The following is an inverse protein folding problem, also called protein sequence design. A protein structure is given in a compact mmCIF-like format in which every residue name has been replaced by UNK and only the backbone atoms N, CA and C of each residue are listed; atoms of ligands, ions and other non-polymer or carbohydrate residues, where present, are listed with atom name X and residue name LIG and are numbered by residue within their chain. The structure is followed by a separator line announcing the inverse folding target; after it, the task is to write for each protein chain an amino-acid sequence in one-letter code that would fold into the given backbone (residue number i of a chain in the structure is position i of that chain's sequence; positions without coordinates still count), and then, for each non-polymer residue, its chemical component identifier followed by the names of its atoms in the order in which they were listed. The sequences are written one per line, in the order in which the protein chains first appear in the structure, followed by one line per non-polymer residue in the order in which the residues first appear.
data_IF_124420289792
#
_entry.id   IF_124420289792
#
_cell.length_a   1.000
_cell.length_b   1.000
_cell.length_c   1.000
_cell.angle_alpha   90.00
_cell.angle_beta   90.00
_cell.angle_gamma   90.00
#
_symmetry.space_group_name_H-M   'P 1'
#
loop_
_entity.id
_entity.type
_entity.pdbx_description
1 polymer ?
#
# COMPACT_ATOMS: atom_id res chain seq x y z
N UNK A 1 -5.33 30.26 23.22
CA UNK A 1 -4.38 30.03 22.06
C UNK A 1 -5.56 29.60 21.51
N UNK A 2 -6.16 30.24 20.18
CA UNK A 2 -7.14 30.19 19.45
C UNK A 2 -7.42 28.45 18.96
N UNK A 3 -7.90 27.51 19.36
CA UNK A 3 -8.92 26.55 18.57
C UNK A 3 -9.44 26.82 17.77
N UNK A 4 -8.63 26.27 16.24
CA UNK A 4 -8.82 26.70 15.12
C UNK A 4 -9.11 25.16 14.84
N UNK A 5 -10.27 25.16 14.31
CA UNK A 5 -11.23 23.93 14.05
C UNK A 5 -11.39 23.39 12.20
N UNK A 6 -9.94 23.85 12.18
CA UNK A 6 -9.43 23.98 10.50
C UNK A 6 -9.13 22.62 10.76
N UNK A 7 -8.98 21.55 10.15
CA UNK A 7 -8.09 20.35 10.18
C UNK A 7 -6.76 20.40 9.45
N UNK A 8 -5.66 19.97 9.79
CA UNK A 8 -4.75 20.26 8.93
C UNK A 8 -4.54 19.36 8.06
N UNK A 9 -4.34 19.89 6.95
CA UNK A 9 -4.52 19.14 5.89
C UNK A 9 -3.76 19.54 4.54
N UNK A 10 -2.80 18.98 3.61
CA UNK A 10 -2.28 19.10 2.20
C UNK A 10 -3.00 18.79 1.23
N UNK A 11 -3.40 19.59 0.28
CA UNK A 11 -3.83 18.97 -1.34
C UNK A 11 -2.68 19.42 -2.22
N UNK A 12 -2.33 18.15 -3.07
CA UNK A 12 -1.71 18.14 -3.96
C UNK A 12 -1.98 17.83 -5.26
N UNK A 13 -1.44 18.12 -6.44
CA UNK A 13 -2.19 17.47 -7.72
C UNK A 13 -0.65 16.85 -8.29
N UNK A 14 -1.14 15.35 -7.94
CA UNK A 14 -0.08 14.42 -8.91
C UNK A 14 -0.36 14.19 -9.79
N UNK A 15 0.49 13.70 -11.51
CA UNK A 15 0.28 13.09 -12.46
C UNK A 15 0.29 11.35 -11.87
N UNK A 16 -0.67 10.40 -11.54
CA UNK A 16 -0.97 9.16 -11.53
C UNK A 16 -1.59 8.55 -12.78
N UNK A 17 -0.21 8.15 -13.79
CA UNK A 17 -0.15 6.92 -14.79
C UNK A 17 -0.26 8.51 -15.99
N UNK A 18 -2.16 8.43 -16.64
CA UNK A 18 -2.13 9.72 -17.11
C UNK A 18 -3.48 9.98 -16.76
N UNK A 19 -3.46 10.25 -15.81
CA UNK A 19 -4.82 10.71 -14.79
C UNK A 19 -3.88 12.03 -14.12
N UNK A 20 -4.95 13.62 -14.15
CA UNK A 20 -4.21 13.98 -13.11
C UNK A 20 -5.04 14.18 -11.91
N UNK A 21 -4.19 13.50 -10.66
CA UNK A 21 -5.38 13.54 -9.38
C UNK A 21 -5.38 14.26 -8.54
N UNK A 22 -5.81 14.23 -7.68
CA UNK A 22 -5.81 15.35 -6.73
C UNK A 22 -5.94 14.71 -5.41
N UNK A 23 -4.90 14.77 -4.42
CA UNK A 23 -4.59 14.15 -3.37
C UNK A 23 -4.95 14.52 -2.17
N UNK A 24 -5.89 14.85 -1.48
CA UNK A 24 -6.27 15.45 0.17
C UNK A 24 -5.21 14.49 1.11
N UNK A 25 -4.31 14.76 1.95
CA UNK A 25 -3.21 14.12 2.99
C UNK A 25 -4.00 14.95 3.88
N UNK A 26 -5.09 14.22 5.35
CA UNK A 26 -5.53 15.25 6.27
C UNK A 26 -4.10 14.25 7.05
N UNK A 27 -3.65 15.27 8.08
CA UNK A 27 -2.90 15.08 9.17
C UNK A 27 -4.09 15.18 10.29
N UNK A 28 -3.54 13.98 11.67
CA UNK A 28 -4.07 13.86 12.80
C UNK A 28 -2.71 14.12 12.91
N UNK A 29 -3.11 15.78 14.36
CA UNK A 29 -2.09 16.22 14.87
C UNK A 29 -2.45 15.19 16.13
N UNK A 30 -1.05 14.87 16.64
CA UNK A 30 -0.90 14.17 17.85
C UNK A 30 -0.31 14.51 18.98
N UNK A 31 0.35 15.42 18.92
CA UNK A 31 0.73 16.98 19.98
C UNK A 31 1.42 18.02 19.13
N UNK A 32 1.55 19.07 19.59
CA UNK A 32 1.49 19.99 19.44
C UNK A 32 2.87 20.52 20.45
N UNK A 33 3.05 20.02 21.60
CA UNK A 33 3.65 20.28 22.54
C UNK A 33 5.36 19.06 22.49
N UNK A 34 6.28 18.97 23.54
CA UNK A 34 6.81 17.98 23.82
C UNK A 34 6.04 16.66 23.83
N UNK A 35 6.79 16.21 22.87
CA UNK A 35 6.12 14.40 22.40
C UNK A 35 6.58 13.55 23.42
N UNK A 36 5.65 12.57 24.07
CA UNK A 36 6.04 11.51 25.21
C UNK A 36 6.34 10.15 24.64
N UNK A 37 6.54 9.27 24.58
CA UNK A 37 6.77 8.13 23.95
C UNK A 37 5.21 7.30 24.16
N UNK A 38 4.37 7.57 25.27
CA UNK A 38 2.80 7.21 25.28
C UNK A 38 2.04 7.28 24.03
N UNK A 39 2.46 9.06 23.42
CA UNK A 39 1.95 8.99 21.92
C UNK A 39 1.91 8.12 20.89
N UNK A 40 2.95 7.76 20.20
CA UNK A 40 3.39 6.91 19.58
C UNK A 40 2.71 5.37 19.87
N UNK A 41 2.57 5.27 20.88
CA UNK A 41 1.84 3.40 21.10
C UNK A 41 0.47 3.71 20.71
N UNK A 42 -0.16 4.84 20.45
CA UNK A 42 -1.55 4.98 20.18
C UNK A 42 -1.77 5.02 18.62
N UNK A 43 -0.58 5.30 18.12
CA UNK A 43 -0.74 4.66 16.25
C UNK A 43 -1.08 3.43 15.87
N UNK A 44 -2.27 3.43 15.55
CA UNK A 44 -2.25 1.56 14.78
C UNK A 44 -1.22 1.05 13.90
N UNK A 45 -0.62 0.23 14.21
CA UNK A 45 0.24 -0.75 13.82
C UNK A 45 -0.14 -1.82 12.89
N UNK A 46 -1.59 -1.40 12.27
CA UNK A 46 -2.36 -2.22 11.29
C UNK A 46 -2.94 -1.56 10.10
N UNK A 47 -2.22 -1.25 8.98
CA UNK A 47 -2.55 -0.81 7.96
C UNK A 47 -3.16 -1.61 6.88
N UNK A 48 -4.10 -0.92 6.42
CA UNK A 48 -5.35 -2.00 5.14
C UNK A 48 -5.03 -1.55 4.09
N UNK A 49 -4.69 -1.95 2.92
CA UNK A 49 -4.95 -1.88 1.41
C UNK A 49 -5.60 -2.31 0.40
N UNK A 50 -6.60 -1.74 0.18
CA UNK A 50 -7.56 -2.51 -1.03
C UNK A 50 -6.99 -2.55 -2.56
N UNK A 51 -6.98 -3.54 -3.31
CA UNK A 51 -6.37 -3.64 -4.61
C UNK A 51 -7.61 -4.25 -5.36
N UNK A 52 -7.42 -3.67 -6.98
CA UNK A 52 -7.93 -4.39 -7.87
C UNK A 52 -7.25 -3.76 -9.18
N UNK A 53 -7.80 -4.48 -10.17
CA UNK A 53 -7.46 -4.61 -11.60
C UNK A 53 -8.51 -3.35 -12.46
N UNK A 54 -8.05 -2.68 -12.60
CA UNK A 54 -8.69 -2.03 -13.78
C UNK A 54 -9.35 -2.77 -15.18
N UNK A 55 -8.70 -3.62 -15.61
CA UNK A 55 -9.10 -4.29 -16.74
C UNK A 55 -8.89 -5.68 -16.42
N UNK A 56 -9.79 -6.71 -16.93
CA UNK A 56 -9.38 -8.32 -16.49
C UNK A 56 -8.04 -8.53 -17.32
N UNK A 57 -7.35 -9.83 -16.27
CA UNK A 57 -6.31 -10.37 -17.50
C UNK A 57 -6.72 -11.33 -18.28
N UNK A 58 -5.40 -10.56 -19.40
CA UNK A 58 -5.47 -11.22 -20.52
C UNK A 58 -5.46 -12.91 -20.35
N UNK A 59 -6.09 -13.74 -21.03
CA UNK A 59 -6.00 -15.07 -20.99
C UNK A 59 -4.49 -15.67 -22.07
N UNK A 60 -3.86 -16.66 -21.37
CA UNK A 60 -2.49 -17.01 -22.34
C UNK A 60 -2.85 -18.60 -21.59
N UNK A 61 -2.82 -19.13 -23.16
CA UNK A 61 -2.97 -20.82 -23.06
C UNK A 61 -3.99 -21.18 -22.00
N UNK A 62 -5.00 -20.11 -21.82
CA UNK A 62 -5.80 -21.06 -20.82
C UNK A 62 -6.25 -20.44 -19.65
N UNK A 63 -5.29 -19.94 -19.11
CA UNK A 63 -4.86 -18.99 -18.08
C UNK A 63 -5.22 -17.51 -18.14
N UNK A 64 -6.04 -17.46 -17.38
CA UNK A 64 -6.04 -15.91 -16.98
C UNK A 64 -6.26 -15.37 -15.56
N UNK A 65 -4.93 -16.03 -15.08
CA UNK A 65 -5.10 -15.70 -13.61
C UNK A 65 -3.90 -15.06 -12.99
N UNK A 66 -3.84 -14.06 -12.62
CA UNK A 66 -2.44 -13.28 -12.17
C UNK A 66 -2.44 -13.64 -10.79
N UNK A 67 -1.36 -13.52 -9.79
CA UNK A 67 -1.12 -13.38 -9.05
C UNK A 67 -0.08 -12.22 -8.70
N UNK A 68 -0.58 -12.07 -7.48
CA UNK A 68 0.19 -10.53 -7.06
C UNK A 68 0.87 -10.94 -5.23
N UNK A 69 2.27 -11.13 -5.67
CA UNK A 69 2.81 -11.10 -4.08
C UNK A 69 3.75 -9.70 -4.06
N UNK A 70 4.61 -9.82 -2.75
CA UNK A 70 5.44 -9.01 -2.15
C UNK A 70 6.78 -9.33 -2.02
N UNK A 71 7.67 -8.50 -2.29
CA UNK A 71 9.12 -8.93 -2.04
C UNK A 71 9.64 -8.04 -1.12
N UNK A 72 11.04 -7.86 -0.26
CA UNK A 72 11.65 -6.53 -0.27
C UNK A 72 11.77 -6.04 -0.92
N UNK A 73 11.82 -5.05 -1.40
CA UNK A 73 13.15 -3.78 -1.81
C UNK A 73 14.72 -4.22 -1.63
N UNK A 74 14.95 -4.46 -0.36
CA UNK A 74 16.06 -4.02 -0.19
C UNK A 74 15.87 -5.10 1.75
N UNK A 75 16.72 -6.33 0.58
CA UNK A 75 17.03 -7.04 2.06
C UNK A 75 17.98 -6.69 3.32
N UNK A 76 18.88 -5.96 2.86
CA UNK A 76 19.72 -4.98 4.51
C UNK A 76 19.16 -4.64 5.52
N UNK A 77 17.63 -4.28 4.85
CA UNK A 77 16.14 -3.73 6.10
C UNK A 77 15.85 -4.49 7.10
N UNK A 78 14.99 -3.96 7.75
CA UNK A 78 14.02 -5.09 8.35
C UNK A 78 13.35 -5.78 7.96
N UNK A 79 13.48 -7.28 7.66
CA UNK A 79 12.74 -7.94 6.91
C UNK A 79 11.49 -8.53 7.88
N UNK A 80 11.40 -8.54 9.11
CA UNK A 80 10.73 -9.29 10.19
C UNK A 80 10.43 -8.48 10.92
N UNK A 81 10.12 -6.87 10.53
CA UNK A 81 9.39 -5.41 11.00
C UNK A 81 7.56 -5.53 10.56
N UNK A 82 7.46 -6.28 9.43
CA UNK A 82 6.02 -6.32 8.73
C UNK A 82 5.55 -7.67 8.52
N UNK A 83 4.65 -7.89 8.97
CA UNK A 83 3.69 -9.38 8.53
C UNK A 83 2.26 -9.02 7.68
N UNK A 84 2.35 -9.45 6.59
CA UNK A 84 1.17 -9.29 6.07
C UNK A 84 -0.01 -10.18 5.62
N UNK A 85 -1.18 -10.08 5.30
CA UNK A 85 -2.09 -10.61 5.44
C UNK A 85 -3.24 -10.52 4.09
N UNK A 86 -3.56 -10.95 3.17
CA UNK A 86 -2.91 -12.81 2.64
C UNK A 86 -1.38 -12.41 2.21
N UNK A 87 -0.76 -13.43 2.17
CA UNK A 87 0.74 -13.54 1.53
C UNK A 87 0.36 -12.99 -0.20
N UNK A 88 -0.82 -13.52 -0.72
CA UNK A 88 -0.69 -13.32 -2.28
C UNK A 88 -2.26 -12.98 -2.95
N UNK A 89 -2.67 -12.07 -3.46
CA UNK A 89 -4.04 -11.90 -3.92
C UNK A 89 -4.19 -12.58 -5.63
N UNK A 90 -4.81 -13.06 -5.32
CA UNK A 90 -5.35 -13.78 -6.84
C UNK A 90 -6.49 -12.76 -7.94
N UNK A 91 -6.72 -12.73 -8.90
CA UNK A 91 -7.13 -11.82 -9.81
C UNK A 91 -7.43 -12.92 -11.01
N UNK A 92 -8.62 -13.09 -11.31
CA UNK A 92 -9.15 -13.56 -12.71
C UNK A 92 -10.35 -12.99 -13.63
N UNK A 93 -10.72 -13.01 -15.22
CA UNK A 93 -11.81 -12.85 -15.61
C UNK A 93 -12.96 -12.43 -14.48
N UNK A 94 -13.73 -13.07 -13.55
CA UNK A 94 -14.55 -13.03 -12.44
C UNK A 94 -14.68 -12.08 -11.62
N UNK A 95 -13.27 -11.20 -11.11
CA UNK A 95 -13.14 -10.84 -9.52
C UNK A 95 -12.08 -9.95 -9.93
N UNK A 96 -11.72 -9.52 -11.02
CA UNK A 96 -10.38 -7.93 -11.33
C UNK A 96 -10.82 -6.91 -10.93
N UNK A 97 -12.30 -6.78 -10.80
CA UNK A 97 -12.70 -5.57 -9.91
C UNK A 97 -13.56 -5.43 -8.64
N UNK A 98 -12.85 -6.97 -7.76
CA UNK A 98 -13.58 -7.23 -6.53
C UNK A 98 -12.44 -6.40 -6.19
N UNK A 99 -12.55 -5.23 -4.77
CA UNK A 99 -11.60 -5.03 -3.63
C UNK A 99 -11.43 -6.23 -2.82
N UNK A 100 -9.83 -6.73 -3.36
CA UNK A 100 -9.30 -7.01 -1.98
C UNK A 100 -8.30 -7.16 -1.47
N UNK A 101 -8.69 -7.05 0.12
CA UNK A 101 -7.82 -6.50 1.25
C UNK A 101 -6.67 -6.84 1.68
N UNK A 102 -5.45 -6.51 1.46
CA UNK A 102 -4.18 -6.80 1.94
C UNK A 102 -4.03 -5.77 3.63
N UNK A 103 -3.91 -6.65 4.25
CA UNK A 103 -3.32 -6.16 5.89
C UNK A 103 -2.17 -6.23 6.24
N UNK A 104 -1.45 -5.09 6.65
CA UNK A 104 -0.74 -5.42 7.52
C UNK A 104 -0.18 -4.89 8.72
N UNK A 105 0.59 -5.23 9.53
CA UNK A 105 0.91 -5.33 10.92
C UNK A 105 2.39 -5.08 11.26
N UNK A 106 2.66 -3.61 11.81
CA UNK A 106 3.95 -3.64 12.33
C UNK A 106 4.58 -4.46 13.45
N UNK A 107 5.19 -5.34 13.84
CA UNK A 107 5.61 -6.24 14.24
C UNK A 107 7.00 -5.54 15.21
N UNK A 108 7.95 -4.91 14.65
CA UNK A 108 8.97 -3.68 15.28
C UNK A 108 9.46 -2.78 14.55
N UNK A 109 9.73 -1.91 15.38
CA UNK A 109 10.25 -0.64 14.28
C UNK A 109 11.83 -0.63 13.38
N UNK A 110 10.91 -0.69 11.88
CA UNK A 110 11.69 -0.02 11.15
C UNK A 110 11.26 -0.13 9.87
N UNK A 111 11.59 0.60 8.87
CA UNK A 111 11.39 0.63 7.62
C UNK A 111 11.00 -0.38 6.82
N UNK A 112 10.18 -0.45 5.45
CA UNK A 112 10.55 -1.42 4.80
C UNK A 112 9.75 -1.26 3.26
N UNK A 113 10.27 -1.76 2.30
CA UNK A 113 10.33 -0.63 0.95
C UNK A 113 9.09 -2.44 0.50
N UNK A 114 8.11 -2.66 0.41
CA UNK A 114 7.27 -3.57 -0.96
C UNK A 114 7.56 -3.79 -2.18
N UNK A 115 7.87 -4.47 -2.76
CA UNK A 115 7.97 -4.07 -4.21
C UNK A 115 6.89 -5.40 -4.96
N UNK A 116 5.84 -5.64 -5.36
CA UNK A 116 4.91 -6.61 -5.98
C UNK A 116 5.83 -7.12 -7.07
N UNK A 117 5.24 -8.50 -7.12
CA UNK A 117 5.94 -9.20 -8.21
C UNK A 117 4.23 -9.76 -8.46
N UNK A 118 4.47 -9.16 -9.83
CA UNK A 118 3.38 -9.81 -10.59
C UNK A 118 3.46 -11.24 -11.03
N UNK A 119 2.93 -12.51 -11.15
CA UNK A 119 2.97 -13.73 -12.51
C UNK A 119 1.40 -14.09 -12.60
N UNK A 120 2.24 -14.18 -14.24
CA UNK A 120 0.62 -14.57 -14.75
C UNK A 120 -0.06 -13.98 -15.99
N UNK A 121 0.05 -13.96 -17.31
CA UNK A 121 -0.60 -13.42 -18.10
C UNK A 121 0.25 -12.47 -18.46
N UNK A 122 -0.02 -11.26 -19.63
CA UNK A 122 1.16 -10.11 -19.93
C UNK A 122 1.26 -9.19 -18.58
N UNK A 123 1.09 -9.52 -17.50
CA UNK A 123 1.52 -8.64 -15.70
C UNK A 123 3.01 -9.04 -15.63
N UNK A 124 3.40 -10.48 -16.28
CA UNK A 124 5.01 -10.54 -15.71
C UNK A 124 5.73 -9.23 -16.42
N UNK A 125 4.87 -8.28 -17.55
CA UNK A 125 5.86 -7.38 -17.86
C UNK A 125 6.11 -5.98 -17.34
N UNK A 126 5.10 -6.11 -16.47
CA UNK A 126 4.90 -4.63 -15.47
C UNK A 126 6.06 -4.28 -14.38
N UNK A 127 6.98 -3.23 -14.91
CA UNK A 127 7.95 -2.85 -13.93
C UNK A 127 7.51 -2.71 -12.40
N UNK A 128 8.32 -3.52 -11.33
CA UNK A 128 7.92 -3.49 -10.05
C UNK A 128 7.50 -2.44 -9.32
N UNK A 129 8.49 -1.02 -9.62
CA UNK A 129 8.81 -0.23 -9.41
C UNK A 129 7.88 0.72 -8.98
N UNK A 130 6.61 0.41 -9.94
CA UNK A 130 5.80 1.99 -9.68
C UNK A 130 4.84 1.13 -8.48
N UNK A 131 4.86 0.69 -8.22
CA UNK A 131 3.70 -0.01 -7.51
C UNK A 131 4.37 -0.28 -5.23
N UNK A 132 5.42 0.34 -5.87
CA UNK A 132 6.14 -0.52 -4.17
C UNK A 132 5.38 0.73 -2.78
N UNK A 133 5.17 -0.32 -1.60
CA UNK A 133 4.81 -0.41 -0.72
C UNK A 133 6.09 0.19 0.05
N UNK A 134 5.64 1.53 0.77
CA UNK A 134 6.32 2.26 1.75
C UNK A 134 5.89 1.85 3.25
N UNK A 135 6.74 1.64 3.89
CA UNK A 135 6.15 1.36 5.27
C UNK A 135 7.50 1.72 6.48
N UNK A 136 6.82 2.86 7.35
CA UNK A 136 7.54 3.16 8.05
C UNK A 136 7.38 3.08 9.54
#
# INVERSE_FOLDING_TARGET
MKDTDIPLRTTQVFRQAWNLVRRTTKYRIISIDKPDAHLFDMIPKNWAYNFSLQSPPHRINGNDTVIIAWEPADYSKCMDCVIYTPERLTFNDKNFQQKQTLTFTCVKNGSVTLIPNFSGSIFDTITPGYNAIYID
#
